data_IF_865606534608
#
_entry.id   IF_865606534608
#
_cell.length_a   1.000
_cell.length_b   1.000
_cell.length_c   1.000
_cell.angle_alpha   90.00
_cell.angle_beta   90.00
_cell.angle_gamma   90.00
#
_symmetry.space_group_name_H-M   'P 1'
#
loop_
_entity.id
_entity.type
_entity.pdbx_description
1 polymer ?
#
# COMPACT_ATOMS: atom_id res chain seq x y z
N UNK A 1 -1.91 -3.04 16.22
CA UNK A 1 -1.77 -2.42 14.89
C UNK A 1 -1.93 -1.35 14.55
N UNK A 2 -0.91 -0.46 14.57
CA UNK A 2 -1.32 1.01 14.27
C UNK A 2 -1.45 1.33 12.66
N UNK A 3 -2.43 2.21 12.65
CA UNK A 3 -2.90 3.03 11.47
C UNK A 3 -1.45 4.39 11.74
N UNK A 4 -0.81 4.25 11.61
CA UNK A 4 0.54 5.33 11.77
C UNK A 4 0.12 6.88 11.14
N UNK A 5 -0.77 7.11 10.27
CA UNK A 5 -1.14 8.12 9.48
C UNK A 5 -2.57 8.56 9.98
N UNK A 6 -3.26 7.65 10.81
CA UNK A 6 -4.87 7.85 11.17
C UNK A 6 -4.46 8.42 12.83
N UNK A 7 -5.73 9.11 13.25
CA UNK A 7 -5.88 9.91 14.43
C UNK A 7 -6.08 8.56 15.21
N UNK A 8 -5.90 7.59 15.43
CA UNK A 8 -6.52 6.07 15.61
C UNK A 8 -6.18 5.99 17.50
N UNK A 9 -4.95 6.06 17.54
CA UNK A 9 -4.09 6.30 18.67
C UNK A 9 -3.25 7.30 19.13
N UNK A 10 -3.29 7.00 20.63
CA UNK A 10 -2.52 8.35 21.35
C UNK A 10 -1.89 7.71 22.05
N UNK A 11 -0.82 8.45 22.48
CA UNK A 11 0.52 8.24 23.81
C UNK A 11 -0.27 6.96 24.61
N UNK A 12 -1.12 7.14 25.04
CA UNK A 12 -2.11 6.26 26.02
C UNK A 12 -1.99 4.96 25.69
N UNK A 13 -2.36 4.42 24.47
CA UNK A 13 -2.68 3.15 23.50
C UNK A 13 -1.33 2.82 23.37
N UNK A 14 -0.32 3.30 23.27
CA UNK A 14 1.28 2.63 22.91
C UNK A 14 1.44 2.22 24.27
N UNK A 15 1.55 3.23 25.30
CA UNK A 15 2.15 2.85 26.35
C UNK A 15 1.47 1.57 27.11
N UNK A 16 0.06 1.45 26.87
CA UNK A 16 -0.58 0.57 27.48
C UNK A 16 -0.65 -0.94 26.89
N UNK A 17 0.17 -1.13 26.07
CA UNK A 17 0.11 -2.50 25.03
C UNK A 17 1.61 -3.23 25.26
N UNK A 18 1.62 -4.72 25.12
CA UNK A 18 2.92 -5.53 25.69
C UNK A 18 3.20 -5.93 23.97
N UNK A 19 2.57 -5.73 22.69
CA UNK A 19 2.86 -5.64 21.57
C UNK A 19 2.76 -4.84 20.87
N UNK A 20 3.19 -4.34 20.11
CA UNK A 20 3.05 -3.97 18.61
C UNK A 20 3.01 -4.57 17.33
N UNK A 21 2.24 -4.56 16.76
CA UNK A 21 2.45 -5.16 14.89
C UNK A 21 2.01 -4.02 14.35
N UNK A 22 3.68 -4.01 13.56
CA UNK A 22 3.27 -3.04 12.57
C UNK A 22 3.68 -3.89 11.15
N UNK A 23 2.65 -3.27 10.25
CA UNK A 23 2.88 -4.09 8.96
C UNK A 23 3.70 -3.14 8.00
N UNK A 24 4.16 -1.99 8.05
CA UNK A 24 5.06 -1.15 7.20
C UNK A 24 6.35 -1.33 8.24
N UNK A 25 7.47 -0.90 7.33
CA UNK A 25 8.40 -0.53 8.08
C UNK A 25 8.57 0.76 8.47
N UNK A 26 8.32 1.56 8.01
CA UNK A 26 7.66 3.09 8.51
C UNK A 26 7.14 3.28 10.21
N UNK A 27 6.50 2.10 10.61
CA UNK A 27 5.55 2.17 11.82
C UNK A 27 7.08 1.34 12.66
N UNK A 28 7.53 0.10 11.86
CA UNK A 28 8.56 -0.24 12.78
C UNK A 28 9.54 0.72 13.19
N UNK A 29 9.91 1.85 12.36
CA UNK A 29 11.16 2.36 12.96
C UNK A 29 10.39 3.51 13.53
N UNK A 30 9.35 4.17 13.16
CA UNK A 30 8.72 5.49 14.12
C UNK A 30 8.23 5.00 15.68
N UNK A 31 7.51 3.42 15.54
CA UNK A 31 7.29 3.14 17.04
C UNK A 31 8.50 3.15 18.31
N UNK A 32 9.72 2.45 17.05
CA UNK A 32 10.54 2.07 18.16
C UNK A 32 11.51 3.75 18.42
N UNK A 33 11.44 4.48 17.46
CA UNK A 33 11.94 6.25 17.86
C UNK A 33 11.30 6.53 18.78
N UNK A 34 9.77 6.46 18.56
CA UNK A 34 9.00 6.93 19.84
C UNK A 34 8.93 6.41 21.19
N UNK A 35 9.50 4.58 21.05
CA UNK A 35 9.16 4.20 22.51
C UNK A 35 11.09 5.06 23.13
N UNK A 36 11.95 5.00 21.91
CA UNK A 36 12.99 5.56 22.60
C UNK A 36 13.07 7.09 23.18
N UNK A 37 11.73 7.50 22.46
CA UNK A 37 12.06 9.34 22.95
C UNK A 37 11.01 9.31 24.30
N UNK A 38 9.88 8.21 24.31
CA UNK A 38 8.81 9.32 25.30
C UNK A 38 8.71 7.89 26.22
N UNK A 39 9.77 7.08 26.11
CA UNK A 39 10.17 5.70 27.37
C UNK A 39 9.19 4.88 26.59
N UNK A 40 9.37 3.49 27.29
CA UNK A 40 8.64 2.33 27.17
C UNK A 40 8.76 1.37 28.59
N UNK A 41 7.37 2.49 29.27
CA UNK A 41 7.60 1.66 30.74
C UNK A 41 6.89 0.11 30.71
N UNK A 42 6.43 -0.33 29.30
CA UNK A 42 5.77 -2.17 29.87
C UNK A 42 6.78 -2.58 29.07
N UNK A 43 7.86 -2.24 28.56
CA UNK A 43 8.69 -3.29 27.90
C UNK A 43 8.23 -3.55 26.47
N UNK A 44 7.16 -2.76 25.81
CA UNK A 44 6.16 -3.47 24.67
C UNK A 44 7.35 -4.23 23.49
N UNK A 45 6.88 -4.92 23.25
CA UNK A 45 8.20 -5.41 21.69
C UNK A 45 7.22 -4.72 20.47
N UNK A 46 7.96 -4.52 19.58
CA UNK A 46 7.65 -3.90 18.41
C UNK A 46 7.60 -5.14 17.47
N UNK A 47 6.87 -5.76 16.52
CA UNK A 47 6.83 -6.41 15.44
C UNK A 47 6.30 -6.28 14.33
N UNK A 48 7.64 -6.04 13.32
CA UNK A 48 7.35 -6.11 12.18
C UNK A 48 7.11 -7.02 11.41
N UNK A 49 5.86 -7.07 10.36
CA UNK A 49 4.91 -8.05 10.45
C UNK A 49 5.37 -7.83 8.73
N UNK A 50 5.24 -7.39 7.97
CA UNK A 50 4.94 -6.67 6.76
C UNK A 50 3.73 -6.48 6.81
N UNK A 51 3.09 -6.55 5.29
CA UNK A 51 1.57 -6.46 4.95
C UNK A 51 1.21 -6.89 4.08
N UNK A 52 0.00 -7.87 4.02
CA UNK A 52 -0.61 -8.76 2.88
C UNK A 52 -2.18 -8.70 3.44
N UNK A 53 -2.59 -9.07 2.01
CA UNK A 53 -3.87 -8.86 1.82
C UNK A 53 -4.62 -10.39 0.79
N UNK A 54 -5.92 -10.67 1.39
CA UNK A 54 -6.81 -11.29 0.41
C UNK A 54 -6.43 -11.42 -1.31
N UNK A 55 -6.06 -12.65 -1.94
CA UNK A 55 -5.82 -12.35 -3.29
C UNK A 55 -7.45 -12.53 -4.01
N UNK A 56 -7.86 -11.15 -3.95
CA UNK A 56 -9.37 -11.30 -4.65
C UNK A 56 -8.96 -11.58 -6.15
N UNK A 57 -8.28 -11.50 -7.08
CA UNK A 57 -8.09 -11.97 -8.24
C UNK A 57 -7.95 -13.61 -8.54
N UNK A 58 -7.36 -14.05 -7.52
CA UNK A 58 -6.82 -15.64 -7.95
C UNK A 58 -8.32 -15.83 -7.03
N UNK A 59 -8.99 -15.52 -6.05
CA UNK A 59 -10.54 -16.33 -5.77
C UNK A 59 -11.30 -16.05 -6.52
N UNK A 60 -11.47 -15.00 -7.53
CA UNK A 60 -11.91 -14.42 -8.60
C UNK A 60 -12.05 -15.58 -9.65
N UNK A 61 -10.92 -15.94 -10.21
CA UNK A 61 -10.49 -17.03 -11.11
C UNK A 61 -11.08 -18.43 -10.70
N UNK A 62 -11.03 -18.91 -9.21
CA UNK A 62 -11.61 -19.99 -8.68
C UNK A 62 -12.85 -19.85 -9.03
N UNK A 63 -13.47 -19.08 -8.82
CA UNK A 63 -14.74 -19.29 -8.96
C UNK A 63 -15.64 -19.10 -9.81
N UNK A 64 -15.15 -17.96 -11.17
CA UNK A 64 -15.70 -18.19 -12.51
C UNK A 64 -15.27 -19.43 -13.21
N UNK A 65 -13.93 -19.71 -12.95
CA UNK A 65 -13.63 -20.83 -13.78
C UNK A 65 -12.41 -19.82 -15.46
N UNK A 66 -11.49 -19.91 -15.45
CA UNK A 66 -10.57 -19.07 -16.01
C UNK A 66 -10.62 -18.68 -17.58
N UNK A 67 -11.50 -19.38 -18.09
CA UNK A 67 -12.02 -19.05 -19.71
C UNK A 67 -13.29 -17.83 -19.21
N UNK A 68 -13.73 -17.29 -18.12
CA UNK A 68 -14.72 -16.25 -17.75
C UNK A 68 -13.99 -15.12 -17.57
N UNK A 69 -12.63 -15.20 -17.35
CA UNK A 69 -11.64 -14.10 -16.93
C UNK A 69 -10.98 -13.85 -17.62
N UNK A 70 -10.66 -12.49 -18.42
CA UNK A 70 -9.35 -11.99 -19.92
C UNK A 70 -8.71 -12.20 -19.40
N UNK A 71 -7.51 -12.27 -19.97
CA UNK A 71 -5.90 -12.57 -19.31
C UNK A 71 -5.66 -11.18 -19.40
N UNK A 72 -4.52 -10.94 -18.82
CA UNK A 72 -3.83 -9.36 -18.80
C UNK A 72 -3.33 -9.55 -20.70
N UNK A 73 -3.43 -7.79 -20.47
CA UNK A 73 -2.62 -7.97 -22.16
C UNK A 73 -1.81 -6.63 -21.50
N UNK A 74 -0.28 -6.45 -21.83
CA UNK A 74 0.83 -5.89 -21.71
C UNK A 74 0.88 -4.76 -22.66
N UNK A 75 0.23 -5.31 -23.67
CA UNK A 75 0.75 -4.37 -24.80
C UNK A 75 -0.50 -3.45 -25.42
N UNK A 76 -1.85 -3.64 -25.00
CA UNK A 76 -2.59 -2.45 -25.25
C UNK A 76 -2.97 -2.03 -23.68
N UNK A 77 -2.43 -0.79 -23.51
CA UNK A 77 -2.59 0.09 -22.19
C UNK A 77 -3.83 0.41 -22.12
N UNK A 78 -4.24 0.06 -20.65
CA UNK A 78 -5.43 0.68 -19.82
C UNK A 78 -5.49 0.84 -18.56
N UNK A 79 -5.56 1.58 -18.26
CA UNK A 79 -5.81 2.27 -16.98
C UNK A 79 -7.29 2.12 -15.55
N UNK A 80 -6.68 1.40 -14.79
CA UNK A 80 -7.81 1.29 -13.48
C UNK A 80 -7.42 1.75 -12.22
N UNK A 81 -8.58 2.78 -11.80
CA UNK A 81 -7.97 3.42 -10.81
C UNK A 81 -9.54 3.11 -9.58
N UNK A 82 -9.04 2.36 -8.63
CA UNK A 82 -10.22 2.25 -7.61
C UNK A 82 -10.09 2.93 -6.48
N UNK A 83 -10.77 4.40 -6.68
CA UNK A 83 -10.88 4.91 -5.52
C UNK A 83 -11.87 4.53 -4.88
N UNK A 84 -12.76 3.61 -4.67
CA UNK A 84 -13.69 3.08 -3.65
C UNK A 84 -14.35 4.50 -3.01
N UNK A 85 -15.06 4.74 -1.82
CA UNK A 85 -15.30 5.62 -0.67
C UNK A 85 -13.97 6.65 -0.01
N UNK A 86 -12.65 6.39 -0.47
CA UNK A 86 -11.79 7.18 0.35
C UNK A 86 -11.59 8.41 -0.77
N UNK A 87 -11.15 9.65 -0.04
CA UNK A 87 -10.93 10.76 -0.23
C UNK A 87 -9.57 11.22 -0.58
N UNK A 88 -8.70 10.02 -0.02
CA UNK A 88 -7.06 10.35 -0.27
C UNK A 88 -6.34 9.19 -1.47
N UNK A 89 -7.40 9.03 -1.98
CA UNK A 89 -6.98 8.07 -3.18
C UNK A 89 -5.94 8.77 -4.43
N UNK A 90 -5.97 10.16 -4.15
CA UNK A 90 -5.41 10.82 -4.81
C UNK A 90 -6.50 10.97 -6.54
N UNK A 91 -7.58 10.60 -6.22
CA UNK A 91 -8.83 10.70 -7.66
C UNK A 91 -8.87 11.98 -8.16
N UNK A 92 -8.36 13.16 -7.30
CA UNK A 92 -7.99 14.71 -8.01
C UNK A 92 -7.36 14.89 -9.22
N UNK A 93 -6.39 13.81 -8.71
CA UNK A 93 -4.82 14.32 -9.77
C UNK A 93 -5.23 13.39 -11.06
N UNK A 94 -5.56 12.21 -10.51
CA UNK A 94 -6.07 11.26 -11.56
C UNK A 94 -6.96 12.05 -12.68
N UNK A 95 -8.13 12.04 -12.38
CA UNK A 95 -9.39 13.36 -13.02
C UNK A 95 -8.18 14.64 -13.83
N UNK A 96 -7.75 15.39 -12.83
CA UNK A 96 -6.81 16.48 -13.88
C UNK A 96 -5.57 16.08 -14.63
N UNK A 97 -5.43 14.90 -14.54
CA UNK A 97 -4.42 14.25 -15.88
C UNK A 97 -4.76 14.10 -16.71
N UNK A 98 -5.63 12.91 -16.67
CA UNK A 98 -6.29 12.20 -17.68
C UNK A 98 -7.28 13.28 -18.82
N UNK A 99 -8.29 14.25 -18.10
CA UNK A 99 -8.73 15.50 -18.59
C UNK A 99 -7.92 16.44 -19.58
N UNK A 100 -6.72 16.06 -18.95
CA UNK A 100 -5.88 17.14 -19.87
C UNK A 100 -5.02 16.39 -20.56
N UNK A 101 -5.42 15.21 -20.83
CA UNK A 101 -4.89 14.31 -22.04
C UNK A 101 -5.54 13.61 -22.41
N UNK A 102 -6.41 14.20 -23.44
CA UNK A 102 -7.13 13.57 -23.86
C UNK A 102 -6.90 12.07 -25.18
N UNK A 103 -5.85 11.90 -25.44
CA UNK A 103 -4.76 11.13 -26.62
C UNK A 103 -4.37 10.19 -25.05
N UNK A 104 -4.32 10.27 -23.98
CA UNK A 104 -3.89 9.14 -23.16
C UNK A 104 -4.67 7.62 -23.02
N UNK A 105 -4.31 6.83 -22.71
CA UNK A 105 -4.84 5.31 -23.44
C UNK A 105 -6.38 5.25 -21.90
N UNK A 106 -7.24 4.55 -22.54
CA UNK A 106 -7.98 4.22 -21.28
C UNK A 106 -8.14 4.16 -19.74
N UNK A 107 -8.78 5.09 -19.16
CA UNK A 107 -8.99 5.43 -18.03
C UNK A 107 -10.25 4.42 -17.44
N UNK A 108 -10.15 3.30 -16.56
CA UNK A 108 -11.28 3.26 -15.94
C UNK A 108 -11.54 3.68 -14.43
N UNK A 109 -12.25 4.57 -14.44
CA UNK A 109 -12.17 5.10 -12.93
C UNK A 109 -13.25 4.49 -11.75
N UNK A 110 -13.31 3.42 -11.07
CA UNK A 110 -14.18 3.11 -10.50
C UNK A 110 -14.26 3.27 -9.20
N UNK A 111 -15.17 4.58 -8.48
CA UNK A 111 -16.09 5.11 -7.33
C UNK A 111 -17.59 5.36 -6.86
N UNK A 112 -17.16 5.04 -5.35
CA UNK A 112 -18.97 5.08 -5.21
C UNK A 112 -19.73 6.44 -5.40
N UNK A 113 -20.78 6.18 -6.07
CA UNK A 113 -21.23 6.38 -6.16
C UNK A 113 -21.34 8.12 -5.31
N UNK A 114 -21.69 8.09 -4.01
CA UNK A 114 -21.89 9.18 -2.70
C UNK A 114 -20.00 10.04 -2.73
N UNK A 115 -19.28 9.10 -2.77
CA UNK A 115 -18.11 9.79 -2.65
C UNK A 115 -17.94 10.32 -4.00
N UNK A 116 -18.39 10.10 -5.54
CA UNK A 116 -18.48 10.74 -6.34
C UNK A 116 -19.29 12.14 -6.52
N UNK A 117 -20.29 12.02 -6.22
CA UNK A 117 -21.71 12.89 -6.04
C UNK A 117 -21.03 13.93 -5.29
N UNK A 118 -20.49 13.52 -3.87
CA UNK A 118 -19.89 14.75 -2.70
C UNK A 118 -19.14 15.51 -3.25
N UNK A 119 -18.14 14.70 -4.16
CA UNK A 119 -16.84 15.71 -4.00
C UNK A 119 -16.29 16.13 -5.55
N UNK A 120 -16.55 15.31 -6.26
CA UNK A 120 -16.42 15.22 -7.80
C UNK A 120 -17.47 15.58 -9.11
N UNK A 121 -18.62 15.60 -8.62
CA UNK A 121 -19.60 15.32 -9.36
C UNK A 121 -19.92 17.00 -9.89
N UNK A 122 -19.87 18.31 -9.04
CA UNK A 122 -19.77 19.28 -9.23
C UNK A 122 -18.52 20.06 -9.97
N UNK A 123 -17.22 19.18 -10.18
CA UNK A 123 -16.29 20.33 -10.99
C UNK A 123 -16.55 19.30 -12.01
N UNK A 124 -16.54 17.94 -12.36
CA UNK A 124 -16.05 16.93 -13.09
C UNK A 124 -16.54 16.35 -14.28
N UNK A 125 -18.21 16.10 -14.00
CA UNK A 125 -19.64 15.47 -14.86
C UNK A 125 -19.53 16.26 -16.06
N UNK A 126 -19.17 17.53 -16.60
CA UNK A 126 -19.08 18.06 -17.77
C UNK A 126 -17.79 17.86 -18.35
N UNK A 127 -16.73 17.45 -17.87
CA UNK A 127 -15.64 17.31 -18.84
C UNK A 127 -15.55 16.12 -18.75
N UNK A 128 -16.22 15.08 -18.01
CA UNK A 128 -15.95 13.40 -17.73
C UNK A 128 -17.03 13.06 -18.98
N UNK A 129 -18.25 13.95 -19.29
CA UNK A 129 -19.08 13.53 -20.45
C UNK A 129 -18.40 13.71 -21.78
N UNK A 130 -17.53 14.50 -21.68
CA UNK A 130 -16.65 15.19 -23.12
C UNK A 130 -15.78 14.08 -23.24
N UNK A 131 -15.09 13.69 -22.29
CA UNK A 131 -13.91 13.05 -22.34
C UNK A 131 -13.51 12.04 -23.19
N UNK A 132 -12.83 11.54 -24.53
CA UNK A 132 -12.92 10.49 -25.17
C UNK A 132 -12.59 9.12 -24.16
N UNK A 133 -11.76 9.34 -23.48
CA UNK A 133 -10.82 8.55 -22.51
C UNK A 133 -10.74 8.12 -21.20
N UNK A 134 -12.07 8.78 -20.63
CA UNK A 134 -12.38 8.50 -19.42
C UNK A 134 -13.29 7.83 -18.89
N UNK A 135 -13.49 6.21 -18.46
CA UNK A 135 -14.75 5.61 -18.42
C UNK A 135 -15.15 5.71 -16.69
N UNK A 136 -15.82 6.14 -16.62
CA UNK A 136 -16.23 6.50 -14.90
C UNK A 136 -17.46 5.35 -14.69
N UNK A 137 -17.47 4.86 -13.50
CA UNK A 137 -17.97 3.23 -13.38
C UNK A 137 -18.19 3.32 -11.66
N UNK A 138 -19.79 3.96 -11.68
CA UNK A 138 -19.86 4.45 -9.99
C UNK A 138 -20.57 3.01 -9.27
N UNK A 139 -20.70 1.67 -9.86
CA UNK A 139 -21.60 0.84 -9.66
C UNK A 139 -20.82 0.13 -8.70
N UNK A 140 -21.36 -0.49 -7.23
CA UNK A 140 -21.26 -1.38 -6.55
C UNK A 140 -21.00 -2.41 -7.36
N UNK A 141 -20.00 -3.56 -6.72
CA UNK A 141 -19.78 -4.82 -7.12
C UNK A 141 -19.56 -5.73 -5.76
N UNK A 142 -20.07 -7.13 -6.41
CA UNK A 142 -19.89 -8.18 -5.15
C UNK A 142 -18.39 -8.21 -4.98
N UNK A 143 -18.25 -9.30 -3.77
CA UNK A 143 -16.13 -9.77 -4.14
C UNK A 143 -15.58 -10.49 -5.30
N UNK A 144 -17.01 -11.34 -6.32
CA UNK A 144 -16.31 -11.95 -7.22
C UNK A 144 -15.88 -10.95 -8.50
N UNK A 145 -16.95 -10.34 -8.56
CA UNK A 145 -17.14 -9.71 -9.90
C UNK A 145 -15.65 -7.91 -9.52
N UNK A 146 -15.63 -7.43 -8.34
CA UNK A 146 -14.76 -6.85 -8.50
C UNK A 146 -13.27 -7.65 -8.04
N UNK A 147 -13.05 -8.62 -7.84
CA UNK A 147 -11.93 -9.59 -7.98
C UNK A 147 -12.09 -10.04 -9.59
N UNK A 148 -12.49 -10.23 -10.16
CA UNK A 148 -12.60 -10.21 -11.78
C UNK A 148 -12.04 -9.17 -12.27
N UNK A 149 -12.26 -8.16 -11.76
CA UNK A 149 -11.92 -6.84 -12.80
C UNK A 149 -10.24 -6.54 -12.45
N UNK A 150 -10.06 -6.93 -10.96
CA UNK A 150 -8.55 -7.04 -10.99
C UNK A 150 -7.77 -8.36 -11.25
N UNK A 151 -8.04 -9.31 -11.37
CA UNK A 151 -7.83 -10.45 -12.46
C UNK A 151 -7.58 -9.75 -13.87
N UNK A 152 -8.19 -8.69 -14.38
CA UNK A 152 -8.96 -8.56 -15.80
C UNK A 152 -7.56 -7.55 -16.17
N UNK A 153 -7.31 -6.48 -14.83
CA UNK A 153 -6.77 -5.15 -14.75
C UNK A 153 -5.05 -5.88 -15.01
N UNK A 154 -4.67 -4.98 -16.28
CA UNK A 154 -2.99 -4.73 -16.71
C UNK A 154 -2.33 -3.64 -15.85
N UNK A 155 -2.33 -2.77 -15.76
CA UNK A 155 -2.17 -1.74 -14.80
C UNK A 155 -3.03 -0.81 -14.11
N UNK A 156 -2.56 -0.56 -13.11
CA UNK A 156 -3.22 0.04 -11.55
C UNK A 156 -2.30 1.95 -11.54
N UNK A 157 -3.07 2.46 -11.09
CA UNK A 157 -3.39 3.45 -10.78
C UNK A 157 -3.71 3.44 -9.06
N UNK A 158 -2.66 3.78 -8.35
CA UNK A 158 -2.84 3.72 -6.89
C UNK A 158 -2.15 4.91 -6.30
N UNK A 159 -2.12 6.49 -6.94
CA UNK A 159 -1.70 7.61 -6.21
C UNK A 159 -1.93 8.08 -5.25
N UNK A 160 -2.06 7.22 -4.02
CA UNK A 160 -2.62 7.75 -2.87
C UNK A 160 -2.48 8.71 -2.04
N UNK A 161 -2.53 9.79 -1.60
CA UNK A 161 -2.26 11.07 -0.54
C UNK A 161 -1.87 10.41 0.43
N UNK A 162 -2.75 9.38 1.14
CA UNK A 162 -2.26 8.82 2.18
C UNK A 162 -2.91 7.26 2.29
N UNK A 163 -1.82 6.48 3.12
CA UNK A 163 -2.52 5.07 3.00
C UNK A 163 -1.89 4.19 4.51
N UNK A 164 -2.66 3.65 5.39
CA UNK A 164 -2.11 2.67 6.67
C UNK A 164 -1.38 1.89 6.05
N UNK A 165 -1.32 1.10 4.99
CA UNK A 165 -0.99 0.30 4.41
C UNK A 165 -0.73 -0.37 2.77
N UNK A 166 -1.96 0.45 2.24
CA UNK A 166 -1.57 -0.16 0.69
C UNK A 166 -2.82 -1.16 0.27
N UNK A 167 -3.64 -1.20 0.80
CA UNK A 167 -4.46 -2.48 0.86
C UNK A 167 -4.96 -2.60 -0.90
N UNK A 168 -5.29 -1.67 -1.17
CA UNK A 168 -5.58 -2.07 -2.88
C UNK A 168 -4.13 -1.82 -4.24
N UNK A 169 -3.21 -1.37 -3.55
CA UNK A 169 -1.54 -1.91 -4.25
C UNK A 169 -1.49 -2.88 -3.81
N UNK A 170 -1.46 -3.53 -2.75
CA UNK A 170 -1.37 -5.05 -2.52
C UNK A 170 -1.93 -5.86 -3.26
N UNK A 171 -3.60 -5.93 -3.37
CA UNK A 171 -4.58 -6.25 -4.45
C UNK A 171 -3.67 -6.09 -5.72
N UNK A 172 -3.05 -5.21 -6.09
CA UNK A 172 -2.89 -5.19 -7.80
C UNK A 172 -2.00 -5.93 -7.63
N UNK A 173 -0.77 -6.02 -6.95
CA UNK A 173 0.58 -6.81 -6.44
C UNK A 173 0.06 -8.30 -6.66
N UNK A 174 -0.46 -8.98 -6.12
CA UNK A 174 -1.50 -10.25 -5.84
C UNK A 174 -2.25 -10.20 -6.88
N UNK A 175 -2.49 -9.96 -7.94
CA UNK A 175 -3.31 -9.80 -9.24
C UNK A 175 -1.79 -9.99 -10.30
N UNK A 176 -1.05 -9.37 -9.88
CA UNK A 176 -0.31 -9.32 -10.99
C UNK A 176 -0.50 -8.58 -11.99
N UNK A 177 -0.25 -6.80 -11.55
CA UNK A 177 -0.39 -6.00 -12.42
C UNK A 177 0.74 -4.76 -12.70
N UNK A 178 0.83 -4.11 -13.05
CA UNK A 178 2.18 -2.74 -13.09
C UNK A 178 0.85 -1.75 -12.30
N UNK A 179 1.72 -1.43 -11.62
CA UNK A 179 1.57 -0.53 -10.51
C UNK A 179 2.19 0.85 -10.43
N UNK A 180 1.55 1.87 -10.56
CA UNK A 180 2.14 3.30 -10.58
C UNK A 180 1.60 3.58 -9.04
N UNK A 181 2.05 4.41 -8.50
CA UNK A 181 2.09 4.64 -6.49
C UNK A 181 2.70 5.66 -6.24
N UNK A 182 2.34 6.43 -5.22
CA UNK A 182 3.03 7.52 -5.09
C UNK A 182 4.72 7.51 -4.06
N UNK A 183 5.37 8.17 -4.34
CA UNK A 183 6.80 7.57 -3.56
C UNK A 183 6.91 8.50 -2.21
N UNK A 184 5.92 8.00 -0.99
CA UNK A 184 5.86 8.23 0.42
C UNK A 184 5.52 6.89 1.24
N UNK A 185 5.80 6.70 2.20
CA UNK A 185 5.21 5.89 3.02
C UNK A 185 4.00 5.53 3.19
N UNK A 186 3.59 4.30 3.47
CA UNK A 186 3.92 2.74 2.68
C UNK A 186 3.95 2.69 1.74
N UNK A 187 3.43 3.77 0.86
CA UNK A 187 3.40 3.26 -0.68
C UNK A 187 4.61 2.92 -1.77
N UNK A 188 5.76 3.56 -1.19
CA UNK A 188 7.14 3.04 -2.04
C UNK A 188 7.76 1.83 -0.89
N UNK A 189 7.04 1.39 0.15
CA UNK A 189 7.48 0.23 0.67
C UNK A 189 7.00 -0.82 -0.24
N UNK A 190 5.64 -0.77 -0.71
CA UNK A 190 5.57 -1.90 -1.42
C UNK A 190 5.45 -2.02 -2.90
N UNK A 191 6.43 -1.48 -3.33
CA UNK A 191 6.97 -1.20 -4.71
C UNK A 191 8.02 -0.13 -4.52
N UNK A 192 8.71 -1.52 -4.12
CA UNK A 192 10.40 -0.80 -3.45
C UNK A 192 11.64 -0.70 -4.30
N UNK A 193 11.04 -0.64 -5.81
CA UNK A 193 11.83 -0.57 -7.00
C UNK A 193 11.47 -0.12 -8.58
N UNK A 194 12.14 0.04 -9.39
CA UNK A 194 11.47 0.17 -10.60
C UNK A 194 11.01 -0.99 -11.62
N UNK A 195 11.21 -2.30 -10.94
CA UNK A 195 11.75 -3.71 -11.86
C UNK A 195 10.40 -4.25 -11.28
N UNK A 196 9.30 -3.48 -10.39
CA UNK A 196 7.70 -4.19 -9.92
C UNK A 196 7.04 -2.62 -9.92
N UNK A 197 7.10 -1.64 -10.06
CA UNK A 197 6.02 -0.76 -10.67
C UNK A 197 6.69 0.45 -10.72
N UNK A 198 6.09 1.70 -10.64
CA UNK A 198 6.53 2.84 -10.91
C UNK A 198 5.78 3.79 -9.96
N UNK A 199 7.25 4.69 -8.98
CA UNK A 199 6.69 5.82 -8.30
C UNK A 199 6.30 7.33 -9.08
N UNK A 200 5.55 7.90 -8.46
CA UNK A 200 5.24 9.18 -8.72
C UNK A 200 5.77 9.92 -7.70
N UNK A 201 6.74 10.91 -8.65
CA UNK A 201 7.14 12.03 -7.75
C UNK A 201 6.60 12.61 -7.27
N UNK A 202 6.90 12.86 -5.42
CA UNK A 202 6.02 12.89 -4.29
C UNK A 202 7.01 14.05 -3.49
N UNK A 203 5.94 15.29 -2.63
CA UNK A 203 6.58 15.68 -1.36
C UNK A 203 6.44 15.08 -0.24
N UNK A 204 7.02 15.00 1.12
CA UNK A 204 6.33 14.68 2.17
C UNK A 204 6.29 15.72 2.93
N UNK A 205 4.74 15.73 2.87
CA UNK A 205 3.77 16.35 3.66
C UNK A 205 3.58 16.33 5.68
N UNK A 206 4.14 17.04 6.71
CA UNK A 206 3.57 16.50 7.70
C UNK A 206 2.09 16.92 8.42
N UNK A 207 1.50 16.13 8.90
CA UNK A 207 -0.21 16.50 9.33
C UNK A 207 0.34 16.70 11.49
N UNK A 208 -0.44 17.56 11.58
CA UNK A 208 -0.25 18.41 12.90
C UNK A 208 -0.97 17.31 13.80
N UNK A 209 -2.08 16.87 13.34
CA UNK A 209 -2.59 15.84 13.72
C UNK A 209 -2.21 14.05 14.10
N UNK A 210 -1.10 14.00 13.22
CA UNK A 210 -0.91 12.19 13.64
C UNK A 210 0.60 12.50 14.33
N UNK A 211 0.27 11.61 15.08
CA UNK A 211 1.02 11.26 16.70
C UNK A 211 2.70 10.60 16.08
N UNK A 212 2.76 10.53 15.10
CA UNK A 212 4.15 9.38 14.30
C UNK A 212 4.44 9.95 13.14
N UNK A 213 3.92 11.57 13.37
CA UNK A 213 4.20 11.85 11.75
C UNK A 213 4.50 13.80 12.23
N UNK A 214 5.36 13.42 12.78
CA UNK A 214 6.82 14.36 13.04
C UNK A 214 6.38 16.11 13.28
N UNK A 215 5.40 16.17 12.98
CA UNK A 215 5.13 17.60 13.35
C UNK A 215 3.30 17.62 14.21
N UNK A 216 3.18 16.20 14.52
CA UNK A 216 2.16 16.68 16.05
C UNK A 216 2.38 17.67 17.05
N UNK A 217 1.31 18.67 16.45
CA UNK A 217 0.69 19.73 17.40
C UNK A 217 0.22 19.49 19.33
N UNK A 218 -0.05 17.91 19.68
CA UNK A 218 -0.07 17.09 20.59
C UNK A 218 1.12 17.22 21.59
N UNK A 219 0.65 16.53 22.73
CA UNK A 219 1.98 15.92 23.61
C UNK A 219 2.41 14.79 23.22
N UNK A 220 3.71 14.37 23.38
CA UNK A 220 4.02 13.17 23.08
C UNK A 220 3.91 12.36 21.68
N UNK A 221 4.18 13.94 20.40
CA UNK A 221 4.33 13.47 19.39
C UNK A 221 5.80 13.62 19.06
N UNK A 222 5.96 12.17 18.23
CA UNK A 222 7.21 11.66 17.49
C UNK A 222 7.59 12.80 16.29
N UNK A 223 9.57 13.37 17.31
CA UNK A 223 10.00 14.27 16.25
C UNK A 223 10.84 13.56 15.14
N UNK A 224 11.41 14.73 15.26
CA UNK A 224 12.44 14.82 13.83
C UNK A 224 12.18 13.57 12.80
N UNK A 225 11.11 13.03 11.92
CA UNK A 225 10.90 12.16 11.13
C UNK A 225 10.69 13.03 10.24
N UNK A 226 10.26 12.70 9.04
CA UNK A 226 9.48 13.62 7.82
C UNK A 226 7.83 12.94 7.57
N UNK A 227 7.16 13.22 6.84
CA UNK A 227 5.74 13.37 7.08
C UNK A 227 5.25 12.02 6.20
N UNK A 228 3.93 11.68 6.44
CA UNK A 228 3.58 10.75 6.07
C UNK A 228 2.36 11.12 4.98
N UNK A 229 2.00 12.10 4.25
CA UNK A 229 0.74 12.46 3.68
C UNK A 229 1.98 12.70 1.99
N UNK A 230 1.74 12.33 1.16
CA UNK A 230 2.06 12.71 -0.13
C UNK A 230 1.60 13.97 -0.47
N UNK A 231 2.05 14.62 -1.41
CA UNK A 231 1.93 15.94 -2.15
C UNK A 231 2.56 15.55 -3.44
N UNK A 232 1.49 15.69 -4.35
CA UNK A 232 1.79 15.86 -5.79
C UNK A 232 0.70 16.40 -6.87
N UNK A 233 1.29 17.15 -8.12
CA UNK A 233 0.36 17.44 -8.76
C UNK A 233 -0.49 16.74 -9.99
N UNK A 234 -1.23 16.69 -10.86
CA UNK A 234 -1.60 15.88 -11.95
C UNK A 234 -0.69 15.81 -12.97
N UNK A 235 0.48 16.91 -13.00
CA UNK A 235 1.52 16.75 -14.09
C UNK A 235 2.59 15.75 -13.41
N UNK A 236 2.87 15.94 -12.31
CA UNK A 236 3.76 14.50 -11.57
C UNK A 236 2.98 12.72 -12.00
N UNK A 237 2.03 12.88 -11.72
CA UNK A 237 1.71 11.42 -12.24
C UNK A 237 1.30 11.52 -14.03
N UNK A 238 1.34 12.25 -14.53
CA UNK A 238 1.11 12.45 -16.06
C UNK A 238 2.57 12.16 -16.53
N UNK A 239 3.63 12.47 -15.74
CA UNK A 239 5.03 12.14 -15.88
C UNK A 239 5.32 10.69 -16.07
N UNK A 240 4.85 9.99 -14.84
CA UNK A 240 4.84 8.92 -14.42
C UNK A 240 4.15 7.94 -15.62
N UNK A 241 2.66 8.24 -15.62
CA UNK A 241 2.04 7.36 -16.66
C UNK A 241 2.85 7.86 -18.17
N UNK A 242 3.07 8.74 -18.43
CA UNK A 242 4.12 9.01 -20.08
C UNK A 242 5.18 7.89 -20.25
N UNK A 243 5.65 7.92 -18.66
CA UNK A 243 6.82 7.25 -18.40
C UNK A 243 6.89 5.61 -19.26
N UNK A 244 5.73 5.10 -18.44
CA UNK A 244 5.05 3.74 -18.78
C UNK A 244 5.11 3.70 -20.07
N UNK A 245 4.53 4.77 -20.82
CA UNK A 245 4.06 4.80 -22.19
C UNK A 245 4.96 4.43 -23.00
N UNK A 246 5.74 5.75 -22.57
CA UNK A 246 7.03 5.69 -23.53
C UNK A 246 9.09 4.90 -23.44
N UNK A 247 8.80 4.56 -22.52
CA UNK A 247 9.77 4.33 -22.14
C UNK A 247 9.62 2.53 -21.15
N UNK A 248 8.61 2.22 -21.66
CA UNK A 248 8.70 0.60 -21.19
C UNK A 248 7.75 -0.41 -22.59
N UNK A 249 8.50 -1.39 -22.50
CA UNK A 249 8.19 -2.26 -23.56
C UNK A 249 7.35 -3.40 -23.61
N UNK A 250 6.08 -4.36 -23.56
CA UNK A 250 5.41 -5.40 -23.34
C UNK A 250 5.75 -6.40 -22.32
N UNK A 251 6.89 -6.28 -22.28
CA UNK A 251 7.76 -7.64 -21.90
C UNK A 251 8.17 -7.10 -20.71
N UNK A 252 8.80 -5.45 -20.67
CA UNK A 252 8.64 -4.83 -19.36
C UNK A 252 8.06 -4.63 -18.50
N UNK A 253 6.86 -4.26 -19.18
CA UNK A 253 5.77 -4.79 -17.83
C UNK A 253 5.02 -5.76 -17.33
N UNK A 254 5.18 -7.00 -18.21
CA UNK A 254 4.73 -7.55 -17.55
C UNK A 254 5.77 -8.75 -16.71
N UNK A 255 6.86 -8.28 -16.57
CA UNK A 255 8.26 -8.42 -16.14
C UNK A 255 7.76 -7.86 -14.77
N UNK A 256 7.41 -6.67 -14.81
CA UNK A 256 6.95 -5.79 -13.25
C UNK A 256 6.01 -6.37 -12.84
N UNK A 257 4.81 -6.62 -13.41
CA UNK A 257 3.96 -7.16 -12.82
C UNK A 257 4.13 -8.69 -12.40
N UNK A 258 5.01 -9.69 -12.53
CA UNK A 258 5.54 -10.63 -12.43
C UNK A 258 6.45 -10.62 -10.98
N UNK A 259 7.40 -9.57 -11.20
CA UNK A 259 8.02 -8.91 -9.71
C UNK A 259 7.09 -8.44 -8.98
N UNK A 260 6.15 -7.30 -8.92
CA UNK A 260 5.08 -7.54 -8.11
C UNK A 260 4.60 -8.69 -7.25
N UNK A 261 3.83 -9.35 -7.84
CA UNK A 261 3.46 -10.24 -7.94
C UNK A 261 4.24 -11.48 -6.74
N UNK A 262 5.83 -11.50 -7.35
CA UNK A 262 6.47 -12.23 -6.27
C UNK A 262 6.80 -12.28 -5.00
N UNK A 263 6.87 -9.99 -5.13
CA UNK A 263 7.20 -9.95 -3.91
C UNK A 263 5.86 -10.02 -2.85
N UNK A 264 4.48 -9.86 -3.18
CA UNK A 264 3.42 -10.25 -2.97
C UNK A 264 3.33 -11.68 -1.96
N UNK A 265 3.87 -12.20 -2.53
CA UNK A 265 4.11 -13.91 -1.89
C UNK A 265 4.87 -14.18 -0.96
N UNK A 266 6.34 -13.50 -1.40
CA UNK A 266 7.42 -12.94 -0.56
C UNK A 266 6.71 -12.43 1.05
N UNK A 267 5.69 -11.35 0.50
CA UNK A 267 5.49 -10.74 1.70
C UNK A 267 4.50 -11.28 2.73
N UNK A 268 3.71 -12.03 1.77
CA UNK A 268 2.52 -13.24 2.80
C UNK A 268 3.29 -14.00 3.45
N UNK A 269 4.62 -15.00 3.21
CA UNK A 269 5.81 -15.71 3.69
C UNK A 269 5.89 -15.57 5.00
N UNK A 270 6.67 -13.93 5.15
CA UNK A 270 7.31 -13.62 5.77
C UNK A 270 6.24 -12.99 6.61
N UNK A 271 4.92 -12.89 6.66
CA UNK A 271 4.39 -12.27 7.48
C UNK A 271 3.44 -13.73 8.60
N UNK A 272 3.05 -14.68 7.80
CA UNK A 272 2.52 -16.26 8.13
C UNK A 272 4.46 -16.55 9.66
N UNK A 273 5.40 -16.25 8.93
CA UNK A 273 6.32 -16.64 9.65
C UNK A 273 6.35 -15.38 11.15
N UNK A 274 5.91 -14.60 10.84
CA UNK A 274 6.40 -13.36 12.14
C UNK A 274 5.04 -13.58 12.62
N UNK A 275 3.69 -13.89 12.55
CA UNK A 275 2.47 -14.49 12.96
C UNK A 275 2.90 -15.89 14.03
N UNK A 276 3.81 -16.62 13.49
CA UNK A 276 4.60 -17.82 14.47
C UNK A 276 5.28 -17.22 15.39
N UNK A 277 5.96 -16.60 15.36
CA UNK A 277 7.04 -16.30 16.24
C UNK A 277 6.32 -15.13 17.34
N UNK A 278 5.41 -14.38 16.70
CA UNK A 278 4.28 -14.11 17.74
C UNK A 278 3.56 -14.79 18.65
N UNK A 279 3.12 -15.50 17.84
CA UNK A 279 2.45 -16.96 18.94
C UNK A 279 3.31 -17.77 20.07
N UNK A 280 4.81 -17.78 19.69
CA UNK A 280 5.88 -17.96 20.41
C UNK A 280 6.38 -17.24 21.76
N UNK A 281 6.05 -16.19 20.93
CA UNK A 281 6.61 -14.70 22.30
C UNK A 281 5.41 -14.60 22.86
N UNK A 282 4.07 -14.68 22.75
CA UNK A 282 3.37 -14.93 23.31
C UNK A 282 2.93 -16.10 24.31
N UNK A 283 3.71 -16.95 24.18
CA UNK A 283 3.55 -18.41 24.71
C UNK A 283 5.41 -18.22 25.58
N UNK A 284 5.93 -17.92 25.46
CA UNK A 284 6.93 -17.20 26.37
C UNK A 284 6.82 -16.57 27.35
N UNK A 285 6.36 -15.84 27.61
CA UNK A 285 5.89 -14.80 28.23
C UNK A 285 4.50 -15.75 29.45
N UNK A 286 4.08 -17.06 28.82
CA UNK A 286 3.86 -17.77 29.89
C UNK A 286 4.85 -18.72 30.23
N UNK A 287 5.97 -19.16 29.50
CA UNK A 287 6.49 -20.22 30.38
C UNK A 287 8.47 -20.20 29.34
N UNK A 288 9.34 -20.16 29.66
CA UNK A 288 11.17 -20.21 28.96
C UNK A 288 10.75 -21.18 28.10
N UNK A 289 11.23 -20.93 26.67
CA UNK A 289 11.32 -21.60 25.88
C UNK A 289 11.91 -20.70 24.66
N UNK A 290 12.55 -21.44 23.57
CA UNK A 290 13.65 -20.44 22.56
C UNK A 290 13.33 -21.14 21.03
N UNK A 291 12.67 -20.80 19.84
CA UNK A 291 12.29 -20.89 19.28
C UNK A 291 13.58 -21.79 17.68
N UNK A 292 13.34 -22.55 17.30
CA UNK A 292 14.57 -23.42 16.33
C UNK A 292 14.56 -22.00 15.23
N UNK A 293 15.99 -21.83 14.66
CA UNK A 293 16.69 -20.89 13.86
C UNK A 293 15.68 -20.57 12.31
N UNK A 294 14.78 -22.18 12.04
CA UNK A 294 14.35 -22.09 10.74
C UNK A 294 13.26 -21.13 10.65
N UNK A 295 12.47 -20.98 12.02
CA UNK A 295 10.99 -20.30 12.82
C UNK A 295 11.88 -18.55 12.67
N UNK A 296 13.07 -17.79 12.40
CA UNK A 296 13.66 -16.91 12.40
C UNK A 296 12.72 -16.25 10.88
N UNK A 297 12.18 -15.32 10.69
CA UNK A 297 12.15 -14.25 9.70
C UNK A 297 12.94 -13.53 8.89
N UNK A 298 13.37 -14.37 7.29
CA UNK A 298 14.48 -13.99 6.64
C UNK A 298 14.17 -11.93 6.23
N UNK A 299 14.55 -11.50 6.76
CA UNK A 299 14.75 -9.94 5.66
C UNK A 299 14.04 -9.14 7.62
N UNK A 300 14.08 -10.14 8.91
CA UNK A 300 13.85 -9.28 10.52
C UNK A 300 15.21 -7.78 10.06
N UNK A 301 14.87 -6.89 10.81
CA UNK A 301 15.62 -5.94 10.84
C UNK A 301 16.49 -6.94 12.36
N UNK A 302 15.69 -7.41 12.87
CA UNK A 302 16.44 -7.69 14.43
C UNK A 302 17.15 -9.29 14.35
N UNK A 303 17.28 -9.56 13.61
CA UNK A 303 17.68 -10.76 12.74
C UNK A 303 19.34 -10.82 13.17
N UNK A 304 19.89 -9.59 12.54
CA UNK A 304 21.63 -9.32 13.12
C UNK A 304 21.76 -9.23 14.30
N UNK A 305 20.78 -8.94 15.74
CA UNK A 305 21.32 -8.80 16.52
C UNK A 305 21.41 -10.41 17.47
N UNK A 306 20.40 -11.43 16.76
CA UNK A 306 20.09 -12.81 17.19
C UNK A 306 21.34 -13.56 16.86
N UNK A 307 22.07 -13.30 15.77
CA UNK A 307 23.22 -14.11 15.51
C UNK A 307 24.65 -13.36 15.76
N UNK A 308 24.72 -12.77 16.62
CA UNK A 308 25.69 -11.91 17.59
C UNK A 308 25.58 -12.61 18.81
N UNK A 309 24.72 -13.00 19.50
CA UNK A 309 24.29 -13.43 20.83
C UNK A 309 24.67 -14.66 20.59
N UNK A 310 24.49 -15.94 19.50
CA UNK A 310 25.49 -17.34 19.50
C UNK A 310 26.84 -17.26 19.22
N UNK A 311 27.49 -16.62 19.38
CA UNK A 311 28.50 -16.98 18.79
C UNK A 311 30.30 -16.54 20.43
N UNK A 312 29.13 -16.52 21.44
CA UNK A 312 29.86 -16.40 22.63
C UNK A 312 29.15 -17.75 23.79
N UNK A 313 28.93 -18.61 22.90
CA UNK A 313 28.64 -19.76 24.13
C UNK A 313 29.46 -21.03 24.10
#
# INVERSE_FOLDING_TARGET
>A
MPNIEMRELTAKEYWSVDVVLCRTLACDQRVKAWYAQEGNPRGAKVFYTRFTSSDSANHAVEMLGESEVRPKDFEKVRFTHTAGSSPYKGTQQVLDCWLSHPNFPPLDLYIHENNYGDRYQAVYDEAILEAPNVNLIRKSMDTVGFGKILAETSFFLCPSLQEGYGHYIDQARASGGVVITTDVHPMNELISSNNMGVLVETQHEANPTMLLGGAYEGTHGLKSVDGLVASFSAQDLCSSVEHVLKHTSPKQREAMATNARKQYHEDTKFFAQRMIQLRLYAREMRSSWVPPEEDIAVGDPERIVLLRTGIDR
#
